data_IF_043740502271
#
_entry.id   IF_043740502271
#
_cell.length_a   1.000
_cell.length_b   1.000
_cell.length_c   1.000
_cell.angle_alpha   90.00
_cell.angle_beta   90.00
_cell.angle_gamma   90.00
#
_symmetry.space_group_name_H-M   'P 1'
#
loop_
_entity.id
_entity.type
_entity.pdbx_description
1 polymer ?
#
# COMPACT_ATOMS: atom_id res chain seq x y z
N UNK A 1 -33.38 0.52 -26.03
CA UNK A 1 -32.20 0.02 -25.65
C UNK A 1 -31.14 0.78 -26.08
N UNK A 2 -30.78 1.84 -25.67
CA UNK A 2 -29.73 2.53 -25.29
C UNK A 2 -28.47 2.08 -24.85
N UNK A 3 -27.77 1.92 -25.18
CA UNK A 3 -26.37 1.38 -24.26
C UNK A 3 -25.08 2.69 -24.08
N UNK A 4 -25.42 2.72 -23.06
CA UNK A 4 -24.24 3.96 -22.32
C UNK A 4 -22.68 3.29 -22.05
N UNK A 5 -22.19 3.12 -23.36
CA UNK A 5 -20.89 2.64 -22.87
C UNK A 5 -20.57 3.78 -21.97
N UNK A 6 -20.00 3.87 -20.44
CA UNK A 6 -19.52 4.46 -19.93
C UNK A 6 -17.77 4.25 -19.94
N UNK A 7 -17.12 4.80 -20.69
CA UNK A 7 -15.76 4.64 -20.60
C UNK A 7 -15.53 5.01 -18.72
N UNK A 8 -14.92 4.25 -18.38
CA UNK A 8 -13.78 4.06 -16.86
C UNK A 8 -12.32 4.16 -17.91
N UNK A 9 -12.77 5.71 -18.10
CA UNK A 9 -11.63 6.19 -17.82
C UNK A 9 -10.85 6.38 -16.33
N UNK A 10 -9.67 5.50 -16.37
CA UNK A 10 -9.47 5.52 -15.07
C UNK A 10 -8.18 6.75 -14.50
N UNK A 11 -8.96 7.91 -14.49
CA UNK A 11 -8.83 8.76 -13.91
C UNK A 11 -7.53 8.79 -12.71
N UNK A 12 -6.52 8.44 -12.69
CA UNK A 12 -5.66 8.81 -11.64
C UNK A 12 -5.91 10.10 -11.49
N UNK A 13 -5.92 10.79 -10.66
CA UNK A 13 -6.06 11.64 -10.04
C UNK A 13 -4.42 12.44 -10.32
N UNK A 14 -4.45 13.38 -11.60
CA UNK A 14 -3.21 13.80 -11.45
C UNK A 14 -2.79 15.06 -10.30
N UNK A 15 -1.18 14.04 -10.07
CA UNK A 15 -0.72 14.33 -8.22
C UNK A 15 -0.36 15.73 -8.89
N UNK A 16 -1.31 16.86 -7.93
CA UNK A 16 -0.70 18.11 -8.06
C UNK A 16 0.76 18.39 -7.45
N UNK A 17 0.90 17.39 -6.32
CA UNK A 17 2.02 17.21 -5.85
C UNK A 17 2.74 16.05 -5.64
N UNK A 18 4.01 15.71 -5.86
CA UNK A 18 4.80 14.23 -5.74
C UNK A 18 6.05 14.58 -4.98
N UNK A 19 5.98 13.40 -4.07
CA UNK A 19 6.83 13.57 -3.04
C UNK A 19 8.08 12.32 -3.49
N UNK A 20 9.61 12.47 -3.17
CA UNK A 20 9.81 11.71 -2.81
C UNK A 20 9.96 10.30 -1.99
N UNK A 21 10.29 9.26 -2.07
CA UNK A 21 10.03 8.22 -0.93
C UNK A 21 11.02 8.85 0.13
N UNK A 22 12.56 9.18 -0.31
CA UNK A 22 13.16 9.64 1.18
C UNK A 22 12.44 10.62 1.64
N UNK A 23 11.55 11.91 1.33
CA UNK A 23 10.54 12.86 1.74
C UNK A 23 9.22 11.68 2.95
N UNK A 24 9.01 10.81 2.03
CA UNK A 24 7.90 10.01 2.13
C UNK A 24 8.54 9.39 4.05
N UNK A 25 10.08 8.89 3.67
CA UNK A 25 10.49 7.96 5.08
C UNK A 25 11.26 9.42 6.38
N UNK A 26 10.83 10.37 5.78
CA UNK A 26 11.06 11.53 6.89
C UNK A 26 10.45 11.36 7.20
N UNK A 27 9.22 11.87 6.90
CA UNK A 27 7.98 12.59 7.81
C UNK A 27 7.07 11.22 8.20
N UNK A 28 6.98 10.19 8.15
CA UNK A 28 6.76 8.82 8.50
C UNK A 28 7.86 8.61 10.01
N UNK A 29 8.78 8.96 9.79
CA UNK A 29 9.71 9.02 11.17
C UNK A 29 9.34 10.06 12.01
N UNK A 30 9.05 10.90 11.54
CA UNK A 30 8.54 12.50 12.16
C UNK A 30 6.94 12.10 13.04
N UNK A 31 6.23 11.16 12.87
CA UNK A 31 5.08 11.12 13.43
C UNK A 31 5.22 10.14 15.02
N UNK A 32 6.37 9.55 15.14
CA UNK A 32 6.84 8.75 16.07
C UNK A 32 6.39 9.72 17.62
N UNK A 33 6.60 11.08 17.79
CA UNK A 33 6.08 11.46 18.58
C UNK A 33 4.95 12.10 19.20
N UNK A 34 4.50 13.04 17.62
CA UNK A 34 2.63 13.05 17.62
C UNK A 34 2.03 12.24 18.00
N UNK A 35 2.11 11.16 17.43
CA UNK A 35 1.43 9.94 17.59
C UNK A 35 1.48 9.61 19.28
N UNK A 36 2.27 9.25 19.53
CA UNK A 36 2.49 8.92 21.41
C UNK A 36 1.31 10.05 22.38
N UNK A 37 1.61 10.79 21.62
CA UNK A 37 0.81 11.79 22.68
C UNK A 37 -0.82 11.99 21.69
N UNK A 38 -0.47 11.65 21.21
CA UNK A 38 -2.47 11.58 20.15
C UNK A 38 -2.50 13.04 19.83
N UNK A 39 -1.83 13.95 19.31
CA UNK A 39 -1.73 14.90 18.52
C UNK A 39 -2.71 15.09 17.76
N UNK A 40 -3.41 16.19 17.45
CA UNK A 40 -4.39 16.21 16.23
C UNK A 40 -3.50 16.23 14.38
N UNK A 41 -2.44 16.59 14.95
CA UNK A 41 -1.65 17.08 13.51
C UNK A 41 -1.28 15.55 12.65
N UNK A 42 -1.28 14.61 13.91
CA UNK A 42 -0.44 13.79 13.76
C UNK A 42 -1.63 12.67 12.84
N UNK A 43 -2.94 13.05 13.04
CA UNK A 43 -3.83 12.42 12.18
C UNK A 43 -4.20 12.91 11.28
N UNK A 44 -3.99 14.71 10.22
CA UNK A 44 -4.23 14.90 9.45
C UNK A 44 -2.85 14.52 8.61
N UNK A 45 -1.60 14.29 9.10
CA UNK A 45 -0.11 13.82 8.35
C UNK A 45 -0.29 12.71 8.05
N UNK A 46 -1.18 11.67 9.24
CA UNK A 46 -0.85 10.56 8.48
C UNK A 46 -1.95 10.43 7.37
N UNK A 47 -3.28 11.06 7.42
CA UNK A 47 -4.28 11.50 6.20
C UNK A 47 -3.62 11.72 4.48
N UNK A 48 -3.13 12.50 4.76
CA UNK A 48 -2.14 13.45 4.06
C UNK A 48 -0.88 11.97 3.08
N UNK A 49 -0.31 11.61 3.84
CA UNK A 49 0.84 10.59 3.71
C UNK A 49 0.36 9.08 2.66
N UNK A 50 -1.32 8.46 3.49
CA UNK A 50 -1.56 7.72 3.02
C UNK A 50 -2.31 7.97 1.58
N UNK A 51 -2.90 8.97 1.48
CA UNK A 51 -3.58 10.20 0.37
C UNK A 51 -2.50 10.36 -0.78
N UNK A 52 -0.92 10.24 -0.98
CA UNK A 52 -0.04 10.28 -1.77
C UNK A 52 0.04 8.99 -2.08
N UNK A 53 0.66 8.14 -1.35
CA UNK A 53 0.48 6.49 -1.64
C UNK A 53 -0.36 6.10 -2.05
N UNK A 54 -1.79 6.26 -1.89
CA UNK A 54 -3.20 5.63 -2.57
C UNK A 54 -3.50 6.65 -4.61
N UNK A 55 -2.84 7.62 -4.27
CA UNK A 55 -2.77 8.64 -5.41
C UNK A 55 -1.83 8.19 -6.29
N UNK A 56 -0.79 7.18 -5.86
CA UNK A 56 0.82 6.71 -6.51
C UNK A 56 1.53 8.47 -6.39
N UNK A 57 1.44 9.10 -5.87
CA UNK A 57 1.96 10.48 -6.10
C UNK A 57 3.74 10.75 -5.53
N UNK A 58 3.58 9.16 -4.79
CA UNK A 58 5.01 9.28 -4.10
C UNK A 58 6.39 8.39 -5.06
N UNK A 59 7.11 9.32 -5.71
CA UNK A 59 8.52 8.78 -6.40
C UNK A 59 9.12 8.19 -5.99
N UNK A 60 9.52 6.95 -6.32
CA UNK A 60 10.80 6.13 -5.82
C UNK A 60 10.31 4.64 -5.32
N UNK A 61 10.98 3.54 -5.20
CA UNK A 61 10.49 2.79 -4.65
C UNK A 61 10.21 2.54 -3.02
N UNK A 62 8.94 2.44 -2.66
CA UNK A 62 8.26 2.46 -1.31
C UNK A 62 8.71 0.87 -0.95
N UNK A 63 9.52 0.95 0.26
CA UNK A 63 10.00 -0.43 1.12
C UNK A 63 8.90 -1.14 2.09
N UNK A 64 8.52 -2.11 2.06
CA UNK A 64 7.70 -3.12 2.91
C UNK A 64 7.95 -2.32 4.52
N UNK A 65 9.32 -1.68 4.69
CA UNK A 65 9.34 -1.85 6.16
C UNK A 65 8.43 0.08 6.39
N UNK A 66 8.54 0.60 4.94
CA UNK A 66 8.29 2.04 5.57
C UNK A 66 6.71 2.34 5.35
N UNK A 67 5.97 1.55 4.75
CA UNK A 67 4.63 0.78 4.55
C UNK A 67 4.27 0.54 6.07
N UNK A 68 4.65 -0.51 6.58
CA UNK A 68 4.58 -1.05 7.51
C UNK A 68 4.57 0.02 9.10
N UNK A 69 5.55 1.23 8.86
CA UNK A 69 5.90 2.02 9.78
C UNK A 69 4.75 2.96 9.94
N UNK A 70 4.23 3.17 8.67
CA UNK A 70 3.35 4.09 8.48
C UNK A 70 1.85 3.62 9.15
N UNK A 71 1.82 2.06 8.42
CA UNK A 71 0.29 1.47 9.32
C UNK A 71 0.49 0.99 10.53
N UNK A 72 1.38 0.99 11.48
CA UNK A 72 1.82 1.21 12.66
C UNK A 72 1.42 2.33 13.60
N UNK A 73 2.08 3.50 12.74
CA UNK A 73 1.66 4.84 13.52
C UNK A 73 0.66 4.99 13.37
N UNK A 74 -0.92 4.90 12.27
CA UNK A 74 -1.84 4.78 12.00
C UNK A 74 -2.65 3.89 13.17
N UNK A 75 -2.73 2.95 13.27
CA UNK A 75 -2.97 2.34 14.44
C UNK A 75 -2.49 2.32 15.86
N UNK A 76 -1.55 2.76 15.60
CA UNK A 76 -1.13 3.14 17.45
C UNK A 76 -2.04 4.73 17.48
N UNK A 77 -1.95 5.15 16.44
CA UNK A 77 -2.90 6.84 16.70
C UNK A 77 -4.37 6.52 17.23
N UNK A 78 -5.06 6.19 16.02
CA UNK A 78 -6.40 5.28 16.79
C UNK A 78 -6.63 5.11 18.26
N UNK A 79 -5.52 4.22 18.55
CA UNK A 79 -5.61 3.22 19.71
C UNK A 79 -5.88 4.54 20.43
N UNK A 80 -4.68 5.03 20.67
CA UNK A 80 -4.31 6.03 21.64
C UNK A 80 -4.74 7.56 22.19
N UNK A 81 -5.89 7.84 20.53
CA UNK A 81 -6.90 9.24 21.06
C UNK A 81 -7.87 8.43 20.75
N UNK A 82 -8.35 7.13 20.76
CA UNK A 82 -9.59 6.67 21.35
C UNK A 82 -10.55 7.03 20.32
N UNK A 83 -9.87 7.15 18.90
CA UNK A 83 -10.53 7.04 17.67
C UNK A 83 -11.12 6.07 17.41
N UNK A 84 -11.08 5.30 16.08
CA UNK A 84 -11.31 4.51 15.22
C UNK A 84 -11.14 3.24 15.51
N UNK A 85 -11.97 2.23 16.68
CA UNK A 85 -11.36 1.39 16.77
C UNK A 85 -11.07 -0.04 15.96
N UNK A 86 -11.87 0.17 14.60
CA UNK A 86 -11.91 -0.81 13.84
C UNK A 86 -10.87 -0.59 12.65
N UNK A 87 -10.56 1.28 12.19
CA UNK A 87 -9.41 1.43 11.76
C UNK A 87 -7.97 1.24 12.41
N UNK A 88 -8.64 1.19 13.93
CA UNK A 88 -6.99 0.87 14.40
C UNK A 88 -6.77 -0.72 14.11
N UNK A 89 -7.50 -1.65 14.55
CA UNK A 89 -6.81 -2.99 14.20
C UNK A 89 -6.95 -3.23 12.78
N UNK A 90 -7.06 -2.70 11.81
CA UNK A 90 -7.02 -3.32 10.33
C UNK A 90 -5.96 -2.55 10.05
N UNK A 91 -5.09 -1.27 10.75
CA UNK A 91 -4.03 -0.96 10.45
C UNK A 91 -2.75 -1.67 11.02
N UNK A 92 -3.42 -1.75 12.43
CA UNK A 92 -2.20 -2.79 13.30
C UNK A 92 -2.02 -4.15 12.77
N UNK A 93 -2.98 -4.46 11.68
CA UNK A 93 -3.28 -6.00 10.85
C UNK A 93 -2.22 -5.78 9.45
N UNK A 94 -2.31 -4.11 8.92
CA UNK A 94 -1.03 -4.50 7.89
C UNK A 94 -0.31 -3.88 8.34
N UNK A 95 0.01 -3.52 9.07
CA UNK A 95 1.41 -3.29 9.89
C UNK A 95 2.32 -4.46 10.27
N UNK A 96 1.41 -5.35 11.53
CA UNK A 96 1.84 -7.10 11.25
C UNK A 96 1.93 -7.51 9.80
N UNK A 97 1.65 -7.34 9.22
CA UNK A 97 1.56 -8.12 7.37
C UNK A 97 3.07 -7.36 7.02
N UNK A 98 3.21 -6.67 7.25
CA UNK A 98 4.61 -5.54 6.26
C UNK A 98 5.66 -5.48 7.36
N UNK A 99 5.63 -6.19 8.92
CA UNK A 99 6.79 -5.93 9.64
C UNK A 99 7.02 -7.07 10.34
N UNK A 100 8.35 -7.47 10.68
CA UNK A 100 8.50 -8.32 11.71
C UNK A 100 10.20 -8.23 12.04
N UNK A 101 10.02 -8.55 13.84
CA UNK A 101 9.81 -8.09 14.62
C UNK A 101 10.10 -6.85 15.48
N UNK A 102 8.46 -5.74 15.95
CA UNK A 102 9.04 -4.51 16.58
C UNK A 102 8.93 -4.45 18.14
N UNK A 103 10.05 -3.89 18.90
CA UNK A 103 9.28 -2.59 20.17
C UNK A 103 8.84 -1.84 19.65
N UNK A 104 7.86 -1.66 20.09
CA UNK A 104 6.95 -0.63 19.64
C UNK A 104 7.23 0.86 20.33
N UNK A 105 7.53 1.71 19.50
CA UNK A 105 8.00 2.98 20.02
C UNK A 105 6.81 3.75 20.73
N UNK A 106 5.29 3.28 20.97
CA UNK A 106 4.60 4.06 20.87
C UNK A 106 3.68 3.22 22.41
N UNK A 107 4.92 2.18 22.62
CA UNK A 107 4.55 2.24 24.21
C UNK A 107 3.39 0.80 24.32
N UNK A 108 3.64 -0.36 25.78
CA UNK A 108 3.01 -1.58 26.15
C UNK A 108 1.46 -1.73 25.24
N UNK A 109 0.89 -0.68 25.62
CA UNK A 109 -0.66 -1.16 25.04
C UNK A 109 -0.66 -1.23 23.27
N UNK A 110 0.00 -0.10 22.57
CA UNK A 110 0.49 -0.28 20.83
C UNK A 110 1.00 -1.83 21.13
N UNK A 111 1.84 -2.11 21.84
CA UNK A 111 2.53 -3.56 21.45
C UNK A 111 1.51 -4.79 21.69
N UNK A 112 1.01 -4.68 22.19
CA UNK A 112 -0.16 -5.66 22.74
C UNK A 112 -1.06 -5.89 21.74
N UNK A 113 -1.62 -4.92 20.84
CA UNK A 113 -2.58 -4.85 19.70
C UNK A 113 -1.98 -5.25 18.89
N UNK A 114 -0.78 -5.05 18.79
CA UNK A 114 -0.23 -5.26 17.34
C UNK A 114 0.02 -6.66 17.32
N UNK A 115 0.80 -7.48 18.60
CA UNK A 115 1.05 -8.34 18.61
C UNK A 115 -0.30 -9.39 18.54
N UNK A 116 -1.92 -8.69 19.19
CA UNK A 116 -3.35 -9.80 18.61
C UNK A 116 -3.27 -9.47 16.89
N UNK A 117 -2.56 -8.68 16.63
CA UNK A 117 -2.97 -8.25 15.23
C UNK A 117 -1.97 -9.07 14.25
N UNK A 118 -1.25 -9.61 14.59
CA UNK A 118 -0.19 -10.88 14.38
C UNK A 118 -0.90 -11.63 14.48
N UNK A 119 -1.14 -12.61 15.53
CA UNK A 119 -1.64 -13.93 15.46
C UNK A 119 -3.16 -13.64 14.74
N UNK A 120 -4.48 -12.68 14.40
CA UNK A 120 -5.15 -13.76 13.38
C UNK A 120 -4.57 -13.21 11.80
N UNK A 121 -3.33 -12.97 11.28
CA UNK A 121 -3.12 -13.22 9.86
C UNK A 121 -2.73 -14.76 9.64
N UNK A 122 -4.04 -15.62 9.68
CA UNK A 122 -3.80 -16.53 9.11
C UNK A 122 -5.21 -17.00 8.53
N UNK A 123 -5.14 -17.43 7.85
CA UNK A 123 -5.56 -18.58 6.29
C UNK A 123 -4.90 -17.89 4.93
N UNK A 124 -6.66 -17.42 4.32
CA UNK A 124 -6.18 -17.50 2.39
C UNK A 124 -7.29 -16.68 1.93
N UNK A 125 -6.10 -15.46 1.46
CA UNK A 125 -7.73 -14.76 0.41
C UNK A 125 -7.65 -14.82 -0.65
N UNK A 126 -8.67 -14.75 -1.85
CA UNK A 126 -8.63 -14.73 -3.11
C UNK A 126 -8.18 -13.35 -3.52
N UNK A 127 -7.23 -12.85 -4.44
CA UNK A 127 -7.00 -11.71 -4.93
C UNK A 127 -7.41 -11.80 -6.90
N UNK A 128 -7.63 -10.56 -7.10
CA UNK A 128 -8.29 -10.31 -8.69
C UNK A 128 -7.62 -9.08 -9.03
N UNK A 129 -6.34 -8.96 -10.03
CA UNK A 129 -5.46 -8.72 -10.29
C UNK A 129 -6.04 -7.90 -11.56
N UNK A 130 -6.36 -6.50 -11.84
CA UNK A 130 -6.98 -5.65 -12.88
C UNK A 130 -5.75 -4.03 -12.91
N UNK A 131 -6.00 -4.59 -14.25
CA UNK A 131 -4.55 -3.83 -15.01
C UNK A 131 -5.52 -2.66 -16.05
N UNK A 132 -4.78 -1.45 -16.25
CA UNK A 132 -5.29 -0.66 -17.50
C UNK A 132 -5.33 -1.30 -18.72
N UNK A 133 -4.39 -1.73 -18.67
CA UNK A 133 -3.37 -2.20 -19.91
C UNK A 133 -2.99 -3.96 -18.89
N UNK A 134 -3.38 -5.25 -20.16
CA UNK A 134 -2.96 -6.32 -19.49
C UNK A 134 -1.38 -6.46 -19.35
N UNK A 135 -0.90 -6.70 -18.63
CA UNK A 135 1.00 -6.85 -18.31
C UNK A 135 1.26 -8.08 -19.43
N UNK A 136 2.75 -7.29 -19.66
CA UNK A 136 2.99 -9.14 -20.62
C UNK A 136 3.81 -10.25 -19.20
N UNK A 137 3.96 -9.64 -18.44
CA UNK A 137 4.30 -10.72 -17.13
C UNK A 137 4.13 -9.80 -16.21
N UNK A 138 3.05 -10.33 -14.99
CA UNK A 138 3.08 -10.24 -13.66
C UNK A 138 4.08 -11.59 -12.43
N UNK A 139 5.17 -10.71 -11.48
CA UNK A 139 5.12 -11.56 -10.81
C UNK A 139 4.43 -11.05 -9.44
N UNK A 140 4.37 -12.26 -8.60
CA UNK A 140 3.58 -12.25 -6.95
C UNK A 140 4.64 -12.13 -6.41
N UNK A 141 5.65 -11.91 -5.60
CA UNK A 141 6.41 -12.09 -4.84
C UNK A 141 7.86 -13.10 -5.21
N UNK A 142 7.86 -12.85 -6.76
CA UNK A 142 8.79 -13.12 -7.24
C UNK A 142 8.59 -14.09 -8.05
N UNK A 143 7.57 -14.74 -7.98
CA UNK A 143 6.69 -16.18 -8.82
C UNK A 143 6.07 -15.59 -9.75
N UNK A 144 6.89 -16.32 -11.25
CA UNK A 144 6.16 -15.27 -12.90
C UNK A 144 4.78 -15.91 -12.76
N UNK A 145 3.80 -15.07 -13.20
CA UNK A 145 2.34 -15.24 -13.75
C UNK A 145 2.04 -14.69 -14.91
N UNK A 146 1.74 -15.69 -15.65
CA UNK A 146 0.94 -15.41 -17.20
C UNK A 146 -0.13 -14.90 -17.41
N UNK A 147 -0.92 -15.29 -16.14
CA UNK A 147 -2.97 -15.04 -16.34
C UNK A 147 -2.60 -14.68 -15.28
N UNK A 148 -4.07 -13.14 -15.66
CA UNK A 148 -4.51 -12.55 -14.55
C UNK A 148 -5.84 -12.86 -13.75
N UNK A 149 -5.99 -14.45 -14.19
CA UNK A 149 -7.18 -15.35 -13.27
C UNK A 149 -6.66 -14.82 -11.63
N UNK A 150 -7.97 -14.77 -11.19
CA UNK A 150 -8.00 -15.34 -9.44
C UNK A 150 -7.40 -15.96 -8.99
N UNK A 151 -6.57 -15.95 -8.02
CA UNK A 151 -5.66 -16.55 -7.14
C UNK A 151 -5.94 -16.46 -5.86
N UNK A 152 -5.68 -17.29 -4.97
CA UNK A 152 -5.86 -17.64 -3.65
C UNK A 152 -4.20 -17.81 -3.14
N UNK A 153 -3.97 -16.66 -2.41
CA UNK A 153 -2.82 -16.11 -1.49
C UNK A 153 -3.25 -16.40 0.22
N UNK A 154 -1.89 -16.67 0.72
CA UNK A 154 -1.91 -16.45 2.40
C UNK A 154 -2.28 -15.29 3.12
N UNK A 155 -3.29 -14.63 3.81
CA UNK A 155 -3.43 -13.43 4.58
C UNK A 155 -1.77 -13.22 5.25
N UNK A 156 -1.20 -11.76 4.79
CA UNK A 156 -0.36 -10.97 4.25
C UNK A 156 -0.43 -10.15 3.48
N UNK A 157 1.12 -9.71 3.50
CA UNK A 157 2.00 -8.82 2.53
C UNK A 157 2.36 -9.59 1.34
N UNK A 158 1.62 -9.15 0.22
CA UNK A 158 3.00 -9.73 -1.59
C UNK A 158 2.93 -8.48 -2.08
N UNK A 159 4.57 -8.79 -2.61
CA UNK A 159 4.62 -8.10 -3.16
C UNK A 159 4.76 -7.93 -5.31
N UNK A 160 3.67 -7.20 -5.50
CA UNK A 160 3.20 -7.33 -7.29
C UNK A 160 4.15 -6.85 -7.49
N UNK A 161 4.67 -7.20 -8.83
CA UNK A 161 5.29 -6.77 -10.49
C UNK A 161 5.04 -6.63 -11.24
N UNK A 162 4.94 -6.21 -12.16
CA UNK A 162 4.59 -6.03 -13.76
C UNK A 162 5.64 -5.35 -15.04
N UNK A 163 5.56 -5.87 -15.96
CA UNK A 163 6.27 -5.42 -16.60
C UNK A 163 5.26 -5.11 -17.84
N UNK A 164 5.17 -3.98 -19.02
CA UNK A 164 4.15 -3.67 -20.30
C UNK A 164 5.24 -3.17 -21.12
N UNK A 165 4.91 -3.77 -22.54
CA UNK A 165 5.85 -2.93 -23.44
C UNK A 165 4.62 -1.94 -24.09
N UNK A 166 4.89 -0.43 -24.14
CA UNK A 166 4.31 0.19 -24.83
C UNK A 166 4.68 0.94 -26.09
N UNK A 167 4.30 1.68 -26.96
CA UNK A 167 4.76 2.61 -28.03
C UNK A 167 5.16 3.48 -27.18
N UNK A 168 6.58 4.05 -27.83
CA UNK A 168 7.43 4.87 -27.53
C UNK A 168 6.96 6.04 -27.92
N UNK A 169 6.91 7.34 -27.30
CA UNK A 169 6.63 8.75 -27.79
C UNK A 169 7.50 9.07 -28.96
N UNK A 170 6.80 9.34 -30.25
CA UNK A 170 7.23 10.16 -31.00
C UNK A 170 8.30 9.28 -31.96
N UNK A 171 8.33 7.92 -31.67
CA UNK A 171 9.22 7.12 -32.68
C UNK A 171 8.31 6.10 -33.27
N UNK A 172 7.90 5.55 -34.83
CA UNK A 172 7.10 4.92 -34.84
C UNK A 172 7.62 3.72 -35.16
N UNK A 173 7.21 2.94 -34.14
CA UNK A 173 7.87 1.66 -34.16
C UNK A 173 8.64 1.11 -32.78
N UNK A 174 8.87 2.25 -32.32
CA UNK A 174 9.95 2.17 -31.05
C UNK A 174 8.96 1.33 -29.97
N UNK A 175 9.34 0.24 -29.29
CA UNK A 175 8.35 -0.28 -27.73
C UNK A 175 9.66 0.21 -26.69
N UNK A 176 8.30 0.95 -25.81
CA UNK A 176 9.56 1.01 -24.09
C UNK A 176 9.05 0.10 -23.81
N UNK A 177 9.57 -0.56 -22.12
CA UNK A 177 9.43 -1.00 -21.36
C UNK A 177 9.17 -0.12 -20.32
N UNK A 178 8.25 -0.80 -19.51
CA UNK A 178 7.30 -0.01 -18.54
C UNK A 178 7.81 -1.09 -17.34
N UNK A 179 7.46 -0.48 -15.81
CA UNK A 179 7.71 -1.37 -14.74
C UNK A 179 6.96 -0.45 -13.50
N UNK A 180 6.34 -1.93 -12.96
CA UNK A 180 5.68 -0.88 -11.42
C UNK A 180 5.39 -2.33 -10.46
N UNK A 181 5.14 -1.74 -9.58
CA UNK A 181 5.39 -2.47 -8.52
C UNK A 181 4.24 -1.59 -7.52
N UNK A 182 3.88 -3.22 -6.72
CA UNK A 182 2.84 -2.63 -5.44
C UNK A 182 2.47 -3.59 -4.24
N UNK A 183 2.61 -3.16 -3.07
CA UNK A 183 1.97 -3.90 -2.26
C UNK A 183 0.83 -4.31 -2.39
N UNK A 184 0.52 -5.62 -1.78
CA UNK A 184 -1.00 -5.80 -1.80
C UNK A 184 -0.62 -6.26 -0.46
N UNK A 185 -1.56 -5.84 0.67
CA UNK A 185 -1.72 -6.70 1.91
C UNK A 185 -3.31 -7.39 1.73
N UNK A 186 -3.49 -8.77 2.09
CA UNK A 186 -4.62 -9.22 2.24
C UNK A 186 -5.29 -9.91 3.64
N UNK A 187 -5.96 -9.47 3.99
CA UNK A 187 -6.37 -9.60 5.24
C UNK A 187 -7.70 -10.34 5.45
N UNK A 188 -8.40 -10.80 5.87
CA UNK A 188 -9.84 -11.51 6.23
C UNK A 188 -11.27 -10.18 6.29
N UNK A 189 -11.07 -8.71 5.78
CA UNK A 189 -11.70 -7.99 5.85
C UNK A 189 -11.46 -6.92 4.60
N UNK A 190 -10.61 -7.90 3.80
CA UNK A 190 -10.26 -6.97 2.24
C UNK A 190 -9.15 -7.00 1.66
N UNK A 191 -8.69 -6.95 0.59
CA UNK A 191 -7.38 -6.42 -0.17
C UNK A 191 -7.05 -4.61 -0.06
N UNK A 192 -6.09 -4.23 0.38
CA UNK A 192 -5.46 -3.18 0.40
C UNK A 192 -4.14 -3.36 -0.14
N UNK A 193 -4.56 -2.40 -1.48
CA UNK A 193 -3.09 -2.24 -2.34
C UNK A 193 -2.56 -1.04 -2.22
N UNK A 194 -1.08 -0.95 -1.87
CA UNK A 194 -0.47 0.31 -2.11
C UNK A 194 0.82 0.67 -2.95
N UNK A 195 0.35 1.21 -3.87
CA UNK A 195 1.24 1.66 -4.97
C UNK A 195 2.79 2.02 -4.94
N UNK A 196 3.74 1.38 -5.29
CA UNK A 196 5.13 2.56 -4.84
C UNK A 196 5.06 2.58 -5.97
N UNK A 197 6.00 4.34 -6.35
CA UNK A 197 5.48 4.62 -7.50
C UNK A 197 6.74 4.22 -8.76
N UNK A 198 6.45 3.81 -9.89
CA UNK A 198 7.33 4.00 -10.96
C UNK A 198 8.70 3.05 -11.24
N UNK A 199 9.15 2.77 -12.00
CA UNK A 199 10.32 2.64 -12.72
C UNK A 199 11.61 2.77 -11.52
N UNK A 200 12.50 1.60 -11.11
CA UNK A 200 13.76 1.83 -10.46
C UNK A 200 14.44 2.81 -11.25
#
# INVERSE_FOLDING_TARGET
MLALLLLSASLRAECVESIHVDELSERVAALIEPVAFAEPKAAAELDALEGLLEQGCVRGAVSRELLGALFMARGAYELLSQGDPALAERSLRYAAALTTPLESSYGAQVESAYRAATNKLQGEAIIELSFPQRPDVVLVDGEVLYAADERRLPLGAHLVQWTSTVPARGEAGALEETWGAAWVVLDEWGERVVVGGGPP
#
